data_IF_707874948801
#
_entry.id   IF_707874948801
#
_cell.length_a   1.000
_cell.length_b   1.000
_cell.length_c   1.000
_cell.angle_alpha   90.00
_cell.angle_beta   90.00
_cell.angle_gamma   90.00
#
_symmetry.space_group_name_H-M   'P 1'
#
loop_
_entity.id
_entity.type
_entity.pdbx_description
1 polymer ?
#
# COMPACT_ATOMS: atom_id res chain seq x y z
N UNK A 1 4.75 0.28 22.35
CA UNK A 1 3.31 0.10 22.46
C UNK A 1 2.97 0.96 20.92
N UNK A 2 2.45 -0.12 19.61
CA UNK A 2 2.16 0.03 18.64
C UNK A 2 1.08 0.85 18.20
N UNK A 3 0.75 1.88 18.19
CA UNK A 3 -0.01 2.74 17.81
C UNK A 3 0.02 3.05 16.15
N UNK A 4 -0.54 2.27 15.53
CA UNK A 4 -0.44 2.49 13.86
C UNK A 4 -1.54 3.32 13.83
N UNK A 5 -1.32 4.45 13.44
CA UNK A 5 -2.23 5.52 13.20
C UNK A 5 -2.11 5.49 11.66
N UNK A 6 -3.30 5.11 10.93
CA UNK A 6 -3.79 4.50 9.73
C UNK A 6 -3.70 6.12 8.87
N UNK A 7 -3.51 7.41 9.32
CA UNK A 7 -3.38 8.66 8.93
C UNK A 7 -2.56 9.94 9.58
N UNK A 8 -1.22 9.69 9.21
CA UNK A 8 -0.31 10.57 10.40
C UNK A 8 -0.69 12.19 9.84
N UNK A 9 -1.88 13.23 10.25
CA UNK A 9 -2.00 14.31 9.62
C UNK A 9 -0.62 15.07 10.17
N UNK A 10 0.28 15.43 9.12
CA UNK A 10 1.57 16.35 9.14
C UNK A 10 1.33 17.56 8.34
N UNK A 11 0.54 18.46 9.13
CA UNK A 11 0.55 19.63 9.01
C UNK A 11 2.27 20.17 8.82
N UNK A 12 2.36 20.56 8.12
CA UNK A 12 3.79 21.96 8.03
C UNK A 12 4.73 21.52 7.49
N UNK A 13 4.96 22.82 6.26
CA UNK A 13 6.36 23.00 5.62
C UNK A 13 7.15 22.33 5.65
N UNK A 14 7.63 22.26 4.23
CA UNK A 14 8.75 23.20 3.37
C UNK A 14 9.12 22.93 2.20
N UNK A 15 9.08 23.85 1.30
CA UNK A 15 9.20 23.98 -0.28
C UNK A 15 10.53 23.48 -0.96
N UNK A 16 10.49 22.32 -1.58
CA UNK A 16 11.87 22.41 -2.76
C UNK A 16 10.93 20.59 -3.07
N UNK A 17 10.40 21.65 -5.05
CA UNK A 17 11.57 21.74 -6.12
C UNK A 17 11.31 20.57 -7.29
N UNK A 18 10.23 20.89 -8.20
CA UNK A 18 10.41 20.56 -9.39
C UNK A 18 9.74 19.30 -10.29
N UNK A 19 8.81 19.35 -11.14
CA UNK A 19 8.55 18.74 -11.92
C UNK A 19 8.14 16.81 -11.96
N UNK A 20 6.94 16.72 -11.80
CA UNK A 20 6.43 16.34 -13.79
C UNK A 20 4.85 15.78 -13.52
N UNK A 21 3.96 16.30 -14.37
CA UNK A 21 2.47 15.60 -14.20
C UNK A 21 3.15 14.71 -15.13
N UNK A 22 1.96 13.48 -15.13
CA UNK A 22 2.22 12.40 -16.22
C UNK A 22 2.25 10.83 -15.48
N UNK A 23 1.45 10.24 -15.72
CA UNK A 23 1.11 8.81 -15.15
C UNK A 23 1.93 8.16 -16.06
N UNK A 24 3.59 7.84 -15.45
CA UNK A 24 4.68 7.14 -16.12
C UNK A 24 4.61 5.76 -15.59
N UNK A 25 4.15 4.65 -16.37
CA UNK A 25 4.66 3.00 -16.01
C UNK A 25 6.05 3.39 -16.54
N UNK A 26 7.10 3.59 -16.22
CA UNK A 26 8.39 3.20 -16.40
C UNK A 26 8.80 1.60 -16.42
N UNK A 27 8.18 1.14 -17.39
CA UNK A 27 8.78 -0.45 -17.74
C UNK A 27 9.91 -0.24 -18.72
N UNK A 28 10.96 0.03 -17.94
CA UNK A 28 12.04 -0.46 -18.57
C UNK A 28 12.42 -1.99 -19.19
N UNK A 29 12.91 -1.97 -20.33
CA UNK A 29 12.10 -3.02 -21.07
C UNK A 29 13.32 -3.76 -21.12
N UNK A 30 13.22 -5.04 -21.38
CA UNK A 30 13.88 -6.49 -21.50
C UNK A 30 12.92 -7.42 -21.24
N UNK A 31 12.99 -8.96 -21.64
CA UNK A 31 12.05 -9.78 -22.49
C UNK A 31 12.06 -11.20 -21.32
N UNK A 32 10.66 -11.26 -20.90
CA UNK A 32 10.12 -12.23 -19.74
C UNK A 32 10.76 -12.56 -18.23
N UNK A 33 11.56 -11.76 -18.22
CA UNK A 33 11.88 -12.13 -16.24
C UNK A 33 11.86 -11.08 -15.72
N UNK A 34 11.12 -9.82 -15.82
CA UNK A 34 11.09 -8.74 -14.91
C UNK A 34 10.31 -8.78 -13.75
N UNK A 35 10.54 -8.47 -12.59
CA UNK A 35 9.60 -8.20 -11.34
C UNK A 35 8.49 -7.06 -12.39
N UNK A 36 7.28 -8.11 -12.31
CA UNK A 36 5.70 -7.36 -12.36
C UNK A 36 4.64 -7.98 -11.66
N UNK A 37 3.88 -7.11 -11.35
CA UNK A 37 2.62 -6.73 -10.18
C UNK A 37 1.44 -7.74 -11.43
N UNK A 38 0.90 -8.73 -10.81
CA UNK A 38 0.16 -9.35 -11.74
C UNK A 38 -1.29 -9.44 -11.09
N UNK A 39 -1.29 -9.39 -9.83
CA UNK A 39 -2.54 -9.20 -8.97
C UNK A 39 -2.74 -8.77 -7.98
N UNK A 40 -3.52 -7.13 -7.83
CA UNK A 40 -3.68 -7.25 -6.46
C UNK A 40 -5.13 -6.82 -5.47
N UNK A 41 -5.54 -7.42 -4.65
CA UNK A 41 -6.66 -7.34 -4.19
C UNK A 41 -6.89 -6.13 -2.46
N UNK A 42 -7.80 -6.08 -2.29
CA UNK A 42 -7.62 -5.25 -1.05
C UNK A 42 -9.26 -5.53 -0.73
N UNK A 43 -9.33 -6.29 0.73
CA UNK A 43 -10.43 -6.24 2.16
C UNK A 43 -10.59 -5.81 2.80
N UNK A 44 -11.66 -5.01 2.78
CA UNK A 44 -12.07 -4.10 4.10
C UNK A 44 -13.37 -4.56 4.69
N UNK A 45 -12.89 -4.86 6.26
CA UNK A 45 -13.91 -5.42 6.90
C UNK A 45 -14.01 -4.42 8.19
N UNK A 46 -15.18 -4.15 8.53
CA UNK A 46 -15.52 -3.24 9.87
C UNK A 46 -16.44 -4.55 10.68
N UNK A 47 -16.06 -4.13 11.86
CA UNK A 47 -16.79 -5.27 12.80
C UNK A 47 -18.91 -4.34 12.82
N UNK A 48 -19.39 -5.05 13.36
CA UNK A 48 -20.91 -5.01 13.21
C UNK A 48 -21.48 -3.98 13.76
N UNK A 49 -20.59 -3.60 15.13
CA UNK A 49 -20.92 -2.00 16.06
C UNK A 49 -19.79 -1.03 15.58
N UNK A 50 -19.29 -0.92 14.27
CA UNK A 50 -18.24 -0.53 13.57
C UNK A 50 -16.95 0.06 14.11
N UNK A 51 -16.58 -0.39 15.34
CA UNK A 51 -15.45 -0.50 16.44
C UNK A 51 -14.40 -0.44 16.06
N UNK A 52 -14.50 -1.72 15.62
CA UNK A 52 -12.76 -2.32 14.62
C UNK A 52 -12.90 -1.99 13.22
N UNK A 53 -11.93 -1.57 12.97
CA UNK A 53 -11.73 -2.27 11.22
C UNK A 53 -10.44 -2.89 10.81
N UNK A 54 -10.64 -3.77 9.86
CA UNK A 54 -9.55 -3.89 9.20
C UNK A 54 -9.28 -3.98 7.91
N UNK A 55 -7.87 -3.94 7.82
CA UNK A 55 -7.67 -4.11 5.84
C UNK A 55 -7.09 -4.95 5.93
N UNK A 56 -6.90 -5.99 4.67
CA UNK A 56 -6.25 -7.15 3.80
C UNK A 56 -5.96 -6.97 2.89
N UNK A 57 -4.34 -6.47 2.47
CA UNK A 57 -4.54 -6.33 1.00
C UNK A 57 -3.74 -7.76 0.76
N UNK A 58 -3.77 -8.35 -0.53
CA UNK A 58 -2.98 -9.39 -1.11
C UNK A 58 -2.19 -8.73 -2.60
N UNK A 59 -1.36 -9.01 -2.55
CA UNK A 59 -0.67 -8.89 -4.56
C UNK A 59 0.50 -9.97 -4.38
N UNK A 60 -0.13 -10.25 -5.63
CA UNK A 60 0.65 -10.93 -6.42
C UNK A 60 1.90 -10.64 -7.37
N UNK A 61 3.23 -11.12 -7.25
CA UNK A 61 4.09 -11.11 -8.21
C UNK A 61 4.88 -12.16 -9.13
N UNK A 62 4.90 -11.75 -10.02
CA UNK A 62 5.87 -12.68 -11.50
C UNK A 62 6.88 -12.00 -11.72
N UNK A 63 7.94 -13.33 -11.99
CA UNK A 63 8.98 -12.70 -12.13
C UNK A 63 10.02 -13.90 -12.02
N UNK A 64 11.63 -13.82 -12.19
CA UNK A 64 12.54 -14.33 -11.40
C UNK A 64 12.57 -14.16 -9.80
N UNK A 65 12.96 -14.87 -9.07
CA UNK A 65 12.95 -14.73 -7.91
C UNK A 65 14.09 -15.23 -7.08
N UNK A 66 15.24 -15.54 -8.05
CA UNK A 66 16.86 -15.94 -7.73
C UNK A 66 17.52 -15.05 -7.33
N UNK A 67 18.26 -15.09 -6.77
CA UNK A 67 19.79 -14.58 -6.26
C UNK A 67 18.95 -12.57 -5.98
N UNK A 68 19.69 -12.15 -6.70
CA UNK A 68 19.69 -10.76 -6.81
C UNK A 68 18.04 -10.06 -7.24
N UNK A 69 17.37 -10.63 -7.56
CA UNK A 69 16.28 -10.88 -8.22
C UNK A 69 15.11 -11.57 -6.94
N UNK A 70 15.69 -12.00 -6.06
CA UNK A 70 14.47 -12.01 -5.14
C UNK A 70 13.89 -11.41 -4.45
N UNK A 71 12.56 -11.69 -4.11
CA UNK A 71 11.71 -10.24 -3.17
C UNK A 71 12.76 -10.11 -1.83
N UNK A 72 12.76 -8.76 -2.03
CA UNK A 72 13.53 -7.80 -0.66
C UNK A 72 12.28 -7.32 0.55
N UNK A 73 11.90 -6.26 -0.29
CA UNK A 73 10.33 -6.43 0.74
C UNK A 73 9.51 -5.44 -0.59
N UNK A 74 8.17 -5.86 0.29
CA UNK A 74 7.13 -5.09 -0.38
C UNK A 74 6.33 -4.65 0.76
N UNK A 75 6.10 -2.91 0.23
CA UNK A 75 5.47 -1.98 1.16
C UNK A 75 4.12 -1.50 0.42
N UNK A 76 2.89 -1.40 1.05
CA UNK A 76 1.96 -1.25 0.75
C UNK A 76 1.39 -0.40 1.28
N UNK A 77 0.76 0.70 0.86
CA UNK A 77 0.06 2.10 1.66
C UNK A 77 -1.53 2.05 0.99
N UNK A 78 -2.36 2.22 1.69
CA UNK A 78 -3.62 2.47 1.13
C UNK A 78 -4.21 4.08 1.48
N UNK A 79 -4.24 5.27 1.03
CA UNK A 79 -5.06 6.05 1.11
C UNK A 79 -6.39 7.01 0.24
N UNK A 80 -7.01 7.65 0.96
CA UNK A 80 -8.02 8.41 0.17
C UNK A 80 -7.66 8.98 -1.37
N UNK A 81 -8.49 8.25 -2.24
CA UNK A 81 -8.21 9.31 -3.42
C UNK A 81 -8.00 10.50 -3.63
N UNK A 82 -8.11 11.54 -2.72
CA UNK A 82 -7.89 12.90 -2.45
C UNK A 82 -6.74 13.17 -1.82
N UNK A 83 -5.99 12.60 -1.61
CA UNK A 83 -4.41 12.03 -0.92
C UNK A 83 -3.26 13.08 -1.71
N UNK A 84 -2.84 13.73 -1.35
CA UNK A 84 -1.72 14.43 -2.81
C UNK A 84 -0.66 13.76 -2.45
N UNK A 85 -0.25 13.41 -4.01
CA UNK A 85 0.68 12.49 -5.02
C UNK A 85 2.15 12.51 -4.31
N UNK A 86 2.69 13.62 -3.94
CA UNK A 86 3.79 14.34 -4.15
C UNK A 86 4.80 13.92 -3.03
N UNK A 87 4.09 12.91 -1.86
CA UNK A 87 4.65 12.41 -0.77
C UNK A 87 4.52 11.05 -0.42
N UNK A 88 3.66 10.34 -1.78
CA UNK A 88 3.24 8.79 -1.55
C UNK A 88 4.57 7.98 -1.61
N UNK A 89 5.40 8.25 -2.43
CA UNK A 89 6.33 7.50 -2.36
C UNK A 89 7.69 7.44 -1.01
N UNK A 90 7.14 8.15 -0.26
CA UNK A 90 8.12 8.76 0.71
C UNK A 90 7.20 7.90 1.80
N UNK A 91 6.01 8.20 1.88
CA UNK A 91 5.12 7.63 2.96
C UNK A 91 5.09 5.96 2.97
N UNK A 92 4.87 5.62 1.60
CA UNK A 92 5.28 4.07 1.12
C UNK A 92 6.51 3.13 2.07
N UNK A 93 7.74 4.07 1.85
CA UNK A 93 8.94 3.64 2.20
C UNK A 93 9.19 3.72 4.26
N UNK A 94 8.11 4.48 4.83
CA UNK A 94 7.87 4.17 6.22
C UNK A 94 7.28 2.89 6.58
N UNK A 95 6.09 2.51 6.07
CA UNK A 95 5.46 1.77 5.97
C UNK A 95 5.61 0.03 6.36
N UNK A 96 5.49 -0.82 7.51
CA UNK A 96 5.25 -2.44 7.61
C UNK A 96 5.42 -2.64 6.24
N UNK A 97 6.31 -4.22 6.08
CA UNK A 97 6.82 -4.60 5.27
C UNK A 97 5.30 -5.66 4.48
N UNK A 98 4.42 -6.08 4.26
CA UNK A 98 4.09 -7.16 3.95
C UNK A 98 4.67 -8.46 3.78
N UNK A 99 3.89 -8.85 4.40
CA UNK A 99 4.58 -11.21 4.60
C UNK A 99 4.27 -11.58 3.67
N UNK A 100 5.67 -12.07 2.75
CA UNK A 100 5.50 -12.63 1.47
C UNK A 100 5.89 -14.04 1.39
N UNK A 101 5.08 -14.62 1.19
CA UNK A 101 5.67 -16.43 0.55
C UNK A 101 5.92 -16.45 -1.03
N UNK A 102 6.41 -17.85 -1.41
CA UNK A 102 7.13 -17.83 -2.83
C UNK A 102 5.87 -19.49 -2.75
N UNK A 103 4.97 -18.87 -3.72
CA UNK A 103 3.67 -19.78 -4.41
C UNK A 103 4.79 -20.90 -5.40
N UNK A 104 5.21 -20.20 -6.25
CA UNK A 104 6.13 -21.29 -7.33
C UNK A 104 7.58 -20.56 -7.96
N UNK A 105 8.26 -20.64 -8.11
CA UNK A 105 9.45 -20.61 -8.60
C UNK A 105 9.46 -19.19 -9.88
N UNK A 106 8.18 -18.61 -10.29
CA UNK A 106 7.95 -17.90 -10.76
C UNK A 106 6.71 -16.66 -10.25
N UNK A 107 6.36 -17.11 -8.93
CA UNK A 107 5.33 -15.98 -8.11
C UNK A 107 5.72 -15.86 -6.81
N UNK A 108 5.31 -14.80 -6.15
CA UNK A 108 5.52 -14.55 -4.99
C UNK A 108 4.07 -14.05 -4.34
N UNK A 109 3.47 -14.22 -4.09
CA UNK A 109 1.87 -13.80 -2.92
C UNK A 109 2.63 -13.21 -2.07
N UNK A 110 2.10 -11.62 -1.42
CA UNK A 110 2.41 -10.94 -0.44
C UNK A 110 1.29 -10.12 0.33
N UNK A 111 1.21 -10.58 1.54
CA UNK A 111 -0.16 -10.32 2.28
C UNK A 111 0.55 -8.78 3.55
N UNK A 112 -0.23 -8.09 3.41
CA UNK A 112 -0.46 -6.92 4.13
C UNK A 112 -1.79 -6.58 4.76
N UNK A 113 -1.46 -6.52 6.46
CA UNK A 113 -3.07 -6.54 7.17
C UNK A 113 -2.50 -5.74 8.53
N UNK A 114 -3.53 -4.81 8.32
CA UNK A 114 -3.72 -3.82 9.68
C UNK A 114 -5.09 -3.69 10.63
N UNK A 115 -5.18 -3.86 11.32
CA UNK A 115 -6.43 -3.65 12.68
C UNK A 115 -6.14 -2.55 13.12
N UNK A 116 -7.39 -2.04 13.18
CA UNK A 116 -7.63 -0.76 14.30
C UNK A 116 -8.71 -1.05 15.06
N UNK A 117 -8.52 -1.33 16.02
CA UNK A 117 -9.02 -1.73 17.43
C UNK A 117 -10.51 -1.09 17.97
N UNK A 118 -10.01 0.03 17.47
CA UNK A 118 -11.40 0.69 17.74
C UNK A 118 -11.52 1.84 19.18
N UNK A 119 -10.43 1.83 20.00
CA UNK A 119 -10.06 2.29 21.37
C UNK A 119 -10.76 3.80 20.82
N UNK A 120 -11.92 4.32 20.85
CA UNK A 120 -12.45 5.77 20.61
C UNK A 120 -13.22 5.82 21.12
N UNK A 121 -13.63 7.29 21.85
CA UNK A 121 -14.87 7.56 22.15
C UNK A 121 -16.11 7.82 21.47
N UNK A 122 -17.46 8.35 21.89
CA UNK A 122 -18.07 8.20 20.95
C UNK A 122 -18.46 9.34 19.94
N UNK A 123 -17.62 10.17 20.41
CA UNK A 123 -17.37 11.58 19.27
C UNK A 123 -16.06 11.55 18.05
N UNK A 124 -15.60 10.77 19.12
CA UNK A 124 -13.96 10.39 18.07
C UNK A 124 -14.10 9.57 16.94
N UNK A 125 -15.23 8.69 17.26
CA UNK A 125 -15.47 7.62 16.40
C UNK A 125 -16.74 7.99 15.22
N UNK A 126 -17.77 8.56 15.25
CA UNK A 126 -18.72 9.48 13.97
C UNK A 126 -17.96 10.25 13.45
N UNK A 127 -16.58 11.06 13.79
CA UNK A 127 -15.46 11.52 13.35
C UNK A 127 -14.47 10.76 12.25
N UNK A 128 -14.07 9.68 13.12
CA UNK A 128 -12.87 8.64 12.19
C UNK A 128 -14.29 8.21 11.08
N UNK A 129 -15.58 7.90 10.89
CA UNK A 129 -16.22 7.12 10.38
C UNK A 129 -16.49 7.90 9.17
N UNK A 130 -16.75 9.28 9.13
CA UNK A 130 -16.95 10.13 8.34
C UNK A 130 -15.60 10.51 7.15
N UNK A 131 -14.39 10.23 8.07
CA UNK A 131 -12.82 10.55 7.11
C UNK A 131 -12.86 9.04 6.55
N UNK A 132 -13.27 7.99 7.31
CA UNK A 132 -12.69 7.08 6.27
C UNK A 132 -13.65 6.78 5.30
N UNK A 133 -14.46 6.85 5.08
CA UNK A 133 -16.06 6.60 4.25
C UNK A 133 -15.35 7.38 2.44
N UNK A 134 -15.48 6.07 1.63
CA UNK A 134 -15.45 6.84 0.25
C UNK A 134 -13.98 5.51 -0.92
N UNK A 135 -13.59 6.30 -1.11
CA UNK A 135 -12.70 5.58 -2.53
C UNK A 135 -11.40 5.52 -1.86
N UNK A 136 -10.92 4.31 -2.06
CA UNK A 136 -9.71 4.67 -1.13
C UNK A 136 -8.71 3.69 -2.27
N UNK A 137 -7.15 4.28 -2.91
CA UNK A 137 -6.30 3.89 -3.83
C UNK A 137 -5.25 2.66 -3.18
N UNK A 138 -4.97 1.93 -3.30
CA UNK A 138 -3.38 0.61 -3.03
C UNK A 138 -2.51 1.64 -3.84
N UNK A 139 -1.52 1.64 -3.07
CA UNK A 139 -0.06 1.83 -3.51
C UNK A 139 0.67 0.71 -3.22
N UNK A 140 1.71 0.11 -3.93
CA UNK A 140 2.60 -1.27 -3.71
C UNK A 140 4.18 -0.51 -4.24
N UNK A 141 4.62 -0.60 -3.14
CA UNK A 141 6.39 -0.47 -3.57
C UNK A 141 7.24 -1.75 -2.97
N UNK A 142 7.96 -2.70 -4.73
CA UNK A 142 8.90 -3.52 -4.32
C UNK A 142 9.83 -3.26 -4.52
N UNK A 143 10.58 -3.74 -3.79
CA UNK A 143 12.12 -4.01 -3.85
C UNK A 143 12.55 -5.19 -4.22
N UNK A 144 13.85 -5.39 -4.87
CA UNK A 144 14.40 -6.63 -4.86
C UNK A 144 16.11 -6.90 -4.46
N UNK A 145 16.42 -8.04 -4.17
CA UNK A 145 17.44 -7.52 -3.56
C UNK A 145 18.91 -7.12 -4.29
N UNK A 146 18.85 -7.52 -5.28
CA UNK A 146 19.94 -6.66 -6.41
C UNK A 146 19.22 -4.75 -6.53
N UNK A 147 18.32 -3.92 -5.93
CA UNK A 147 18.09 -3.45 -5.45
C UNK A 147 17.04 -2.71 -6.89
N UNK A 148 16.44 -3.42 -7.61
CA UNK A 148 15.15 -3.37 -8.49
C UNK A 148 14.45 -2.88 -7.61
N UNK A 149 13.83 -1.88 -8.36
CA UNK A 149 12.40 -1.27 -7.93
C UNK A 149 10.77 -1.07 -8.56
N UNK A 150 10.44 -1.61 -7.69
CA UNK A 150 8.88 -1.39 -8.73
C UNK A 150 8.06 -0.79 -8.20
N UNK A 151 6.96 0.60 -8.71
CA UNK A 151 6.06 1.04 -7.59
C UNK A 151 5.25 1.58 -8.92
N UNK A 152 3.86 0.52 -8.37
CA UNK A 152 2.51 0.90 -8.57
C UNK A 152 1.89 2.10 -7.78
N UNK A 153 1.12 2.94 -8.65
CA UNK A 153 0.49 4.15 -7.96
C UNK A 153 -0.83 3.53 -7.64
N UNK A 154 -1.43 3.00 -8.29
CA UNK A 154 -2.89 2.68 -8.75
C UNK A 154 -2.80 0.70 -8.50
N UNK A 155 -2.46 0.34 -7.47
CA UNK A 155 -2.44 -1.41 -7.78
C UNK A 155 -4.01 -1.40 -7.67
N UNK A 156 -4.69 -1.45 -6.67
CA UNK A 156 -6.06 -2.00 -6.63
C UNK A 156 -7.04 -0.35 -6.11
N UNK A 157 -8.43 -0.52 -6.46
CA UNK A 157 -9.09 0.09 -5.26
C UNK A 157 -10.22 -0.53 -4.44
N UNK A 158 -10.59 0.09 -3.33
CA UNK A 158 -11.80 -0.10 -2.78
C UNK A 158 -12.51 1.10 -1.98
N UNK A 159 -13.84 0.30 -1.93
CA UNK A 159 -14.50 1.66 -1.21
C UNK A 159 -15.13 1.49 -0.04
N UNK A 160 -14.44 2.45 0.96
CA UNK A 160 -15.28 2.14 2.21
C UNK A 160 -16.64 3.05 2.57
N UNK A 161 -17.59 2.01 3.14
CA UNK A 161 -19.00 2.46 3.83
C UNK A 161 -19.11 1.60 4.99
N UNK A 162 -19.83 2.14 5.63
CA UNK A 162 -20.29 1.61 6.94
C UNK A 162 -21.90 1.08 7.16
#
# INVERSE_FOLDING_TARGET
>A
MNKRVLVSLVAGLAAVGAVAAGGIAVAAGGPSDKLTLSDAHAEWVSAPNGTAVSLTVTTDFTGDFSGDSALKTVQVVALPEDFEDGILREIISYEDPAECETVSEKRVSCVYAVTDDGDYDEEEYEGYIEALAGEWTVSVLAETEGGETLFVKEATTFTVSF
#
